data_IF_114553344109
#
_entry.id   IF_114553344109
#
_cell.length_a   1.000
_cell.length_b   1.000
_cell.length_c   1.000
_cell.angle_alpha   90.00
_cell.angle_beta   90.00
_cell.angle_gamma   90.00
#
_symmetry.space_group_name_H-M   'P 1'
#
loop_
_entity.id
_entity.type
_entity.pdbx_description
1 polymer ?
#
# COMPACT_ATOMS: atom_id res chain seq x y z
N UNK A 1 12.66 -16.91 -19.92
CA UNK A 1 11.06 -18.55 -19.89
C UNK A 1 10.86 -18.55 -21.69
N UNK A 2 11.42 -17.33 -22.36
CA UNK A 2 11.34 -18.12 -23.89
C UNK A 2 9.52 -17.86 -24.00
N UNK A 3 8.74 -17.82 -23.21
CA UNK A 3 7.02 -17.46 -23.01
C UNK A 3 7.04 -16.45 -22.58
N UNK A 4 5.70 -15.90 -23.39
CA UNK A 4 5.18 -14.50 -23.17
C UNK A 4 4.53 -14.34 -21.40
N UNK A 5 4.56 -13.47 -20.71
CA UNK A 5 4.07 -13.10 -19.19
C UNK A 5 2.88 -12.68 -19.63
N UNK A 6 1.17 -12.65 -19.45
CA UNK A 6 0.03 -11.89 -19.70
C UNK A 6 -0.24 -11.38 -18.33
N UNK A 7 -0.72 -10.67 -18.24
CA UNK A 7 -0.68 -9.88 -17.15
C UNK A 7 -2.61 -9.52 -17.31
N UNK A 8 -2.77 -9.82 -16.18
CA UNK A 8 -4.59 -9.99 -15.95
C UNK A 8 -4.94 -9.61 -15.32
N UNK A 9 -5.74 -8.16 -15.15
CA UNK A 9 -5.77 -7.27 -14.08
C UNK A 9 -7.40 -7.25 -13.83
N UNK A 10 -7.76 -7.56 -12.22
CA UNK A 10 -8.64 -8.00 -11.83
C UNK A 10 -9.26 -7.15 -10.62
N UNK A 11 -9.10 -6.13 -11.22
CA UNK A 11 -9.22 -4.80 -10.07
C UNK A 11 -10.59 -4.92 -8.51
N UNK A 12 -11.27 -5.70 -8.75
CA UNK A 12 -13.05 -6.06 -7.75
C UNK A 12 -12.78 -6.45 -6.73
N UNK A 13 -13.06 -5.88 -5.45
CA UNK A 13 -13.03 -5.97 -4.26
C UNK A 13 -11.89 -6.11 -3.52
N UNK A 14 -10.81 -5.20 -4.14
CA UNK A 14 -9.64 -4.36 -3.76
C UNK A 14 -8.50 -5.86 -3.74
N UNK A 15 -8.93 -6.79 -5.11
CA UNK A 15 -7.65 -7.87 -5.20
C UNK A 15 -8.45 -8.99 -4.86
N UNK A 16 -9.40 -8.92 -3.71
CA UNK A 16 -9.89 -10.29 -3.60
C UNK A 16 -10.05 -11.30 -4.68
N UNK A 17 -11.06 -10.80 -5.88
CA UNK A 17 -10.96 -11.63 -6.63
C UNK A 17 -10.52 -12.35 -7.66
N UNK A 18 -8.71 -11.51 -7.75
CA UNK A 18 -7.95 -11.90 -7.82
C UNK A 18 -7.17 -13.02 -7.36
N UNK A 19 -7.30 -12.90 -5.92
CA UNK A 19 -6.61 -13.99 -4.81
C UNK A 19 -7.44 -15.16 -4.99
N UNK A 20 -8.78 -15.13 -5.32
CA UNK A 20 -9.68 -16.45 -5.45
C UNK A 20 -9.23 -17.13 -6.65
N UNK A 21 -9.13 -16.52 -7.89
CA UNK A 21 -9.01 -16.63 -9.36
C UNK A 21 -7.42 -17.51 -9.08
N UNK A 22 -6.54 -16.97 -8.84
CA UNK A 22 -4.72 -17.78 -7.68
C UNK A 22 -5.29 -19.07 -7.37
N UNK A 23 -5.89 -18.66 -6.25
CA UNK A 23 -6.15 -20.07 -5.43
C UNK A 23 -6.93 -21.31 -5.90
N UNK A 24 -7.89 -21.05 -7.09
CA UNK A 24 -8.58 -22.32 -7.90
C UNK A 24 -7.78 -22.36 -9.29
N UNK A 25 -6.51 -21.80 -9.50
CA UNK A 25 -5.45 -22.19 -10.47
C UNK A 25 -4.71 -23.43 -10.45
N UNK A 26 -4.10 -24.24 -11.31
CA UNK A 26 -3.36 -25.28 -11.28
C UNK A 26 -1.98 -24.63 -10.76
N UNK A 27 -1.86 -25.83 -9.57
CA UNK A 27 -0.42 -25.64 -8.47
C UNK A 27 0.54 -25.99 -9.38
N UNK A 28 0.81 -25.51 -10.85
CA UNK A 28 2.06 -25.91 -11.18
C UNK A 28 3.39 -24.65 -11.61
N UNK A 29 2.77 -23.23 -11.04
CA UNK A 29 3.55 -22.28 -11.21
C UNK A 29 3.17 -21.41 -12.15
N UNK A 30 2.38 -21.77 -13.01
CA UNK A 30 2.13 -20.81 -14.27
C UNK A 30 1.20 -19.49 -13.69
N UNK A 31 0.48 -19.86 -12.72
CA UNK A 31 -0.55 -18.65 -12.38
C UNK A 31 0.41 -18.13 -11.07
N UNK A 32 0.64 -16.67 -10.81
CA UNK A 32 1.38 -15.91 -10.04
C UNK A 32 0.20 -14.63 -9.78
N UNK A 33 0.40 -14.49 -8.34
CA UNK A 33 -0.48 -13.65 -7.76
C UNK A 33 0.47 -12.22 -7.31
N UNK A 34 0.56 -11.54 -7.95
CA UNK A 34 1.16 -10.27 -7.26
C UNK A 34 0.17 -9.79 -6.11
N UNK A 35 0.87 -9.29 -5.13
CA UNK A 35 0.41 -9.18 -3.87
C UNK A 35 0.94 -8.07 -3.58
N UNK A 36 0.70 -6.80 -2.67
CA UNK A 36 0.47 -5.99 -1.64
C UNK A 36 -0.21 -5.80 -0.69
N UNK A 37 0.75 -4.66 0.52
CA UNK A 37 0.11 -4.42 1.57
C UNK A 37 -1.36 -4.37 2.01
N UNK A 38 -2.22 -4.06 0.64
CA UNK A 38 -3.53 -3.65 0.32
C UNK A 38 -3.98 -5.40 0.56
N UNK A 39 -3.43 -6.47 -0.06
CA UNK A 39 -4.41 -7.56 0.15
C UNK A 39 -4.03 -8.36 1.63
N UNK A 40 -2.78 -7.88 1.94
CA UNK A 40 -2.88 -8.17 3.45
C UNK A 40 -3.63 -7.70 4.13
N UNK A 41 -3.68 -6.45 4.30
CA UNK A 41 -5.14 -6.17 5.18
C UNK A 41 -6.37 -6.67 4.58
N UNK A 42 -6.94 -6.49 3.30
CA UNK A 42 -8.22 -7.06 3.12
C UNK A 42 -8.42 -8.62 3.30
N UNK A 43 -7.38 -9.24 3.22
CA UNK A 43 -7.34 -10.50 3.85
C UNK A 43 -7.33 -10.94 5.29
N UNK A 44 -6.93 -9.98 5.52
CA UNK A 44 -6.66 -10.14 7.59
C UNK A 44 -8.40 -9.80 8.09
N UNK A 45 -8.32 -8.57 7.46
CA UNK A 45 -10.06 -7.90 8.14
C UNK A 45 -11.18 -9.37 7.65
N UNK A 46 -11.13 -9.67 6.51
CA UNK A 46 -12.37 -10.23 6.06
C UNK A 46 -11.98 -11.96 6.65
N UNK A 47 -11.03 -12.16 7.04
CA UNK A 47 -10.30 -13.52 7.52
C UNK A 47 -10.64 -14.67 6.53
N UNK A 48 -10.12 -14.43 5.33
CA UNK A 48 -10.61 -15.34 3.94
C UNK A 48 -9.44 -16.04 3.34
N UNK A 49 -8.53 -15.02 3.47
CA UNK A 49 -7.31 -15.42 2.98
C UNK A 49 -6.16 -15.12 4.03
N UNK A 50 -4.82 -15.85 3.85
CA UNK A 50 -3.65 -15.21 4.38
C UNK A 50 -2.90 -15.82 3.73
N UNK A 51 -2.08 -14.41 3.05
CA UNK A 51 -0.71 -14.86 2.40
C UNK A 51 0.30 -16.00 2.63
N UNK A 52 0.44 -16.14 3.75
CA UNK A 52 1.76 -16.54 3.87
C UNK A 52 0.66 -18.34 4.36
N UNK A 53 -0.30 -18.80 4.58
CA UNK A 53 -0.77 -19.65 4.62
C UNK A 53 -1.90 -20.33 3.29
N UNK A 54 -2.31 -19.67 2.78
CA UNK A 54 -3.06 -19.82 1.25
C UNK A 54 -2.65 -19.86 0.37
N UNK A 55 -1.28 -19.87 0.03
CA UNK A 55 -0.96 -19.28 -1.25
C UNK A 55 0.96 -19.96 -0.78
N UNK A 56 1.42 -20.12 -2.04
CA UNK A 56 2.70 -20.34 -2.46
C UNK A 56 3.59 -19.12 -2.08
N UNK A 57 4.93 -18.47 -0.76
CA UNK A 57 4.94 -17.28 -1.66
C UNK A 57 6.43 -17.66 -2.39
N UNK A 58 6.78 -16.37 -3.08
CA UNK A 58 7.83 -16.40 -4.19
C UNK A 58 8.50 -15.89 -3.32
N UNK A 59 8.36 -14.56 -3.23
CA UNK A 59 9.34 -13.37 -2.79
C UNK A 59 8.98 -12.17 -3.13
N UNK A 60 10.03 -11.20 -2.29
CA UNK A 60 9.43 -9.63 -2.39
C UNK A 60 10.00 -9.01 -3.32
N UNK A 61 9.25 -8.41 -4.15
CA UNK A 61 9.57 -7.42 -5.40
C UNK A 61 10.29 -6.00 -4.77
N UNK A 62 9.48 -5.67 -4.07
CA UNK A 62 10.24 -4.10 -3.91
C UNK A 62 9.32 -3.43 -2.98
N UNK A 63 9.66 -2.36 -2.87
CA UNK A 63 8.58 -1.53 -1.71
C UNK A 63 8.56 0.03 -1.98
N UNK A 64 7.51 0.53 -1.50
CA UNK A 64 6.93 2.23 -2.29
C UNK A 64 6.45 2.96 -0.95
N UNK A 65 6.67 4.06 -0.83
CA UNK A 65 6.74 5.33 -0.24
C UNK A 65 5.01 5.41 -0.05
N UNK A 66 3.82 5.50 1.30
CA UNK A 66 2.66 6.28 0.67
C UNK A 66 3.09 8.21 1.49
N UNK A 67 1.97 8.55 1.07
CA UNK A 67 2.33 10.19 1.52
C UNK A 67 0.67 10.72 1.97
N UNK A 68 1.06 11.04 2.81
CA UNK A 68 -0.62 12.40 3.84
C UNK A 68 -0.41 13.50 2.52
N UNK A 69 -1.77 12.99 1.56
CA UNK A 69 -1.39 14.49 1.12
C UNK A 69 -3.13 15.36 1.30
N UNK A 70 -3.08 16.55 1.38
CA UNK A 70 -4.56 17.93 1.38
C UNK A 70 -4.57 18.40 0.58
N UNK A 71 -5.74 18.68 0.07
CA UNK A 71 -6.29 19.53 -0.86
C UNK A 71 -5.40 20.49 -0.80
N UNK A 72 -5.13 21.99 -1.80
CA UNK A 72 -4.54 22.97 -1.92
C UNK A 72 -5.27 23.84 -1.21
N UNK A 73 -7.11 24.10 -0.88
CA UNK A 73 -7.39 24.34 -0.13
C UNK A 73 -7.65 24.38 1.45
N UNK A 74 -6.55 23.08 2.38
CA UNK A 74 -6.87 23.65 3.28
C UNK A 74 -5.72 23.84 4.35
N UNK A 75 -5.92 24.64 5.00
CA UNK A 75 -5.11 26.11 5.92
C UNK A 75 -4.31 25.29 6.40
N UNK A 76 -3.38 24.63 6.32
CA UNK A 76 -2.23 23.61 6.99
C UNK A 76 -0.99 23.59 5.71
N UNK A 77 0.02 24.22 5.94
CA UNK A 77 1.60 23.61 5.02
C UNK A 77 2.44 22.22 6.11
N UNK A 78 2.18 21.69 7.10
CA UNK A 78 2.60 20.86 7.80
C UNK A 78 1.52 19.96 8.72
N UNK A 79 2.11 18.52 8.65
CA UNK A 79 1.42 17.28 9.23
C UNK A 79 0.79 17.96 10.88
N UNK A 80 1.60 18.46 11.41
CA UNK A 80 1.35 19.23 12.66
C UNK A 80 0.37 20.30 12.67
N UNK A 81 0.28 21.33 11.46
CA UNK A 81 -1.15 22.30 11.27
C UNK A 81 -1.99 21.54 10.90
N UNK A 82 -2.05 20.23 10.41
CA UNK A 82 -3.20 19.55 9.88
C UNK A 82 -3.95 18.84 10.65
N UNK A 83 -3.28 18.69 11.62
CA UNK A 83 -3.31 17.51 13.09
C UNK A 83 -3.77 18.78 13.97
N UNK A 84 -3.53 19.95 14.09
CA UNK A 84 -4.36 20.94 14.91
C UNK A 84 -5.60 21.19 14.31
N UNK A 85 -5.25 21.77 13.10
CA UNK A 85 -6.37 22.34 12.36
C UNK A 85 -7.69 21.28 12.35
N UNK A 86 -7.21 19.76 12.09
CA UNK A 86 -8.20 18.45 12.04
C UNK A 86 -9.25 18.65 13.47
N UNK A 87 -8.34 18.70 14.78
CA UNK A 87 -8.85 18.75 16.02
C UNK A 87 -9.84 19.92 16.42
N UNK A 88 -9.91 21.09 15.58
CA UNK A 88 -10.75 21.72 15.85
C UNK A 88 -12.18 21.61 15.28
N UNK A 89 -12.28 20.88 14.21
CA UNK A 89 -13.52 20.82 13.56
C UNK A 89 -13.67 19.03 13.41
N UNK A 90 -14.06 18.19 14.24
CA UNK A 90 -14.02 17.08 14.76
C UNK A 90 -15.42 16.35 13.84
N UNK A 91 -15.05 15.08 12.88
CA UNK A 91 -16.45 14.62 12.13
C UNK A 91 -16.53 15.44 10.87
N UNK A 92 -16.54 16.77 10.94
CA UNK A 92 -16.33 17.65 9.95
C UNK A 92 -15.50 17.44 8.12
N UNK A 93 -14.66 17.51 8.51
CA UNK A 93 -13.43 17.09 7.38
C UNK A 93 -13.70 15.35 6.97
N UNK A 94 -13.16 15.38 5.69
CA UNK A 94 -12.84 13.67 5.32
C UNK A 94 -11.37 13.18 4.32
N UNK A 95 -11.44 12.07 4.28
CA UNK A 95 -10.44 11.60 3.57
C UNK A 95 -11.04 10.61 2.80
N UNK A 96 -10.12 10.57 1.40
CA UNK A 96 -10.81 9.34 0.31
C UNK A 96 -9.73 8.44 0.44
N UNK A 97 -10.46 7.12 0.09
CA UNK A 97 -9.68 5.72 0.09
C UNK A 97 -9.67 5.30 -1.34
N UNK A 98 -9.03 4.06 -1.82
CA UNK A 98 -8.90 3.29 -3.19
C UNK A 98 -9.51 2.35 -2.80
N UNK A 99 -10.75 2.06 -1.87
CA UNK A 99 -11.47 1.06 -1.44
C UNK A 99 -10.86 0.78 0.28
N UNK A 100 -12.14 0.53 0.50
CA UNK A 100 -12.39 0.00 2.33
C UNK A 100 -11.58 -1.30 2.50
N UNK A 101 -10.54 -1.36 3.65
CA UNK A 101 -9.91 -1.68 3.80
C UNK A 101 -8.70 -1.92 3.59
N UNK A 102 -8.55 -1.43 2.66
CA UNK A 102 -6.72 -0.79 1.59
C UNK A 102 -5.48 -0.47 2.37
N UNK A 103 -4.60 -0.33 1.86
CA UNK A 103 -3.10 0.45 2.55
C UNK A 103 -3.52 1.63 2.98
N UNK A 104 -4.34 2.41 1.69
CA UNK A 104 -5.01 3.88 1.47
C UNK A 104 -5.85 4.44 2.71
N UNK A 105 -7.07 3.43 2.85
CA UNK A 105 -7.83 3.48 4.29
C UNK A 105 -7.40 3.24 5.70
N UNK A 106 -6.65 1.78 5.94
CA UNK A 106 -5.59 2.06 6.73
C UNK A 106 -4.62 3.17 7.33
N UNK A 107 -4.08 4.13 6.25
CA UNK A 107 -3.16 4.82 6.57
C UNK A 107 -3.71 5.74 7.00
N UNK A 108 -5.11 6.21 6.67
CA UNK A 108 -5.77 7.43 7.13
C UNK A 108 -6.08 6.56 8.36
N UNK A 109 -6.62 5.78 8.69
CA UNK A 109 -7.11 6.00 10.15
C UNK A 109 -6.31 5.44 10.97
N UNK A 110 -4.84 4.85 10.66
CA UNK A 110 -4.13 5.17 11.31
C UNK A 110 -3.19 6.52 11.93
N UNK A 111 -3.50 7.32 10.93
CA UNK A 111 -3.22 8.40 11.37
C UNK A 111 -4.06 8.96 11.99
N UNK A 112 -5.65 8.92 12.02
CA UNK A 112 -6.73 9.46 13.02
C UNK A 112 -6.32 8.92 14.63
N UNK A 113 -6.07 7.67 14.48
CA UNK A 113 -5.88 7.10 15.97
C UNK A 113 -4.85 7.69 16.74
N UNK A 114 -3.62 7.65 15.97
CA UNK A 114 -2.39 7.97 16.86
C UNK A 114 -2.50 9.80 17.01
N UNK A 115 -2.92 10.70 16.04
CA UNK A 115 -3.33 12.07 16.15
C UNK A 115 -3.98 12.22 16.79
N UNK A 116 -5.41 11.70 16.94
CA UNK A 116 -6.44 11.68 18.48
C UNK A 116 -7.58 12.87 17.78
N UNK A 117 -7.04 12.49 16.15
CA UNK A 117 -8.80 13.25 15.28
C UNK A 117 -9.51 12.18 14.61
N UNK A 118 -10.78 13.10 14.50
CA UNK A 118 -11.93 12.39 14.10
C UNK A 118 -11.93 12.87 12.41
N UNK A 119 -11.47 12.67 11.61
CA UNK A 119 -11.31 12.29 9.93
C UNK A 119 -12.50 11.51 9.44
N UNK A 120 -13.72 11.76 8.50
CA UNK A 120 -14.31 10.97 8.25
C UNK A 120 -13.85 10.14 6.93
N UNK A 121 -13.97 8.61 6.88
CA UNK A 121 -14.03 8.71 5.63
C UNK A 121 -14.82 8.27 4.36
N UNK A 122 -14.44 8.41 3.26
CA UNK A 122 -15.12 8.75 1.88
C UNK A 122 -14.59 7.45 0.95
N UNK A 123 -15.09 6.52 1.12
CA UNK A 123 -14.71 5.39 -0.25
C UNK A 123 -14.65 6.02 -1.66
N UNK A 124 -13.20 5.62 -2.22
CA UNK A 124 -13.53 5.75 -4.00
C UNK A 124 -13.23 4.20 -4.26
N UNK A 125 -13.61 4.07 -6.02
CA UNK A 125 -13.20 2.49 -6.19
C UNK A 125 -11.85 2.47 -6.92
N UNK A 126 -11.55 3.77 -6.90
CA UNK A 126 -9.84 3.60 -7.91
C UNK A 126 -8.88 4.84 -7.06
N UNK A 127 -7.49 4.54 -6.69
CA UNK A 127 -7.04 5.89 -6.80
C UNK A 127 -6.95 7.44 -7.26
N UNK A 128 -7.32 7.30 -8.49
CA UNK A 128 -7.34 8.31 -9.59
C UNK A 128 -8.66 9.23 -8.93
N UNK A 129 -9.74 8.50 -8.83
CA UNK A 129 -10.77 9.28 -8.60
C UNK A 129 -10.44 9.90 -7.15
N UNK A 130 -9.90 8.91 -6.14
CA UNK A 130 -9.67 9.77 -4.56
C UNK A 130 -8.75 10.88 -5.18
N UNK A 131 -7.63 10.55 -5.92
CA UNK A 131 -6.96 11.85 -5.85
C UNK A 131 -7.90 13.15 -6.45
N UNK A 132 -8.58 12.74 -7.53
CA UNK A 132 -8.91 13.77 -7.83
C UNK A 132 -10.28 14.13 -6.96
N UNK A 133 -10.91 13.48 -6.17
CA UNK A 133 -11.89 14.26 -5.00
C UNK A 133 -10.80 14.88 -3.91
N UNK A 134 -9.63 14.65 -3.58
CA UNK A 134 -8.84 16.21 -2.85
C UNK A 134 -8.64 16.59 -3.99
N UNK A 135 -7.72 16.83 -4.94
CA UNK A 135 -8.14 17.65 -5.87
C UNK A 135 -8.77 19.14 -6.43
N UNK A 136 -10.38 18.29 -5.95
CA UNK A 136 -11.41 19.46 -6.22
C UNK A 136 -11.96 19.89 -4.84
N UNK A 137 -11.46 19.57 -3.96
CA UNK A 137 -11.69 19.72 -2.27
C UNK A 137 -13.05 18.95 -1.93
N UNK A 138 -13.73 17.89 -2.77
CA UNK A 138 -14.80 17.55 -2.24
C UNK A 138 -14.01 16.42 -1.14
N UNK A 139 -13.35 16.01 -0.50
CA UNK A 139 -12.57 15.50 0.39
C UNK A 139 -10.95 16.12 0.99
N UNK A 140 -10.79 16.12 2.05
CA UNK A 140 -9.48 17.19 2.59
C UNK A 140 -8.20 16.52 2.33
N UNK A 141 -8.17 14.82 2.52
CA UNK A 141 -6.75 14.45 2.66
C UNK A 141 -7.15 13.11 1.57
N UNK A 142 -5.79 12.08 1.73
CA UNK A 142 -6.05 10.95 1.18
C UNK A 142 -4.16 10.51 1.41
N UNK A 143 -4.07 9.69 1.43
CA UNK A 143 -2.95 8.56 1.58
C UNK A 143 -3.06 7.81 0.69
N UNK A 144 -2.54 8.04 -0.66
CA UNK A 144 -1.85 7.48 -2.19
C UNK A 144 -0.12 6.95 -2.00
N UNK A 145 0.09 6.04 -3.04
CA UNK A 145 0.98 5.97 -2.90
C UNK A 145 2.35 6.81 -3.55
N UNK A 146 2.98 7.53 -3.39
CA UNK A 146 3.69 8.83 -3.78
C UNK A 146 4.17 8.91 -4.97
N UNK A 147 4.47 7.77 -5.90
CA UNK A 147 4.35 8.06 -7.14
C UNK A 147 3.55 8.56 -7.73
N UNK A 148 2.17 8.39 -7.48
CA UNK A 148 0.99 8.67 -8.33
C UNK A 148 0.40 9.95 -7.86
N UNK A 149 1.04 10.82 -7.19
CA UNK A 149 0.91 12.28 -6.54
C UNK A 149 1.86 13.12 -6.47
N UNK A 150 3.17 12.81 -7.11
CA UNK A 150 4.15 13.53 -6.83
C UNK A 150 3.97 14.45 -8.74
N UNK A 151 3.86 14.15 -9.17
CA UNK A 151 3.73 15.57 -10.18
C UNK A 151 2.40 16.53 -10.03
N UNK A 152 1.66 16.00 -9.06
CA UNK A 152 0.51 16.88 -9.54
C UNK A 152 0.87 17.14 -7.63
N UNK A 153 1.48 17.60 -6.73
CA UNK A 153 2.55 17.85 -5.38
C UNK A 153 3.60 18.88 -6.14
N UNK A 154 3.69 18.82 -6.82
CA UNK A 154 4.94 19.62 -7.31
C UNK A 154 4.05 20.91 -8.15
N UNK A 155 3.21 20.59 -8.97
CA UNK A 155 2.23 21.57 -10.01
C UNK A 155 1.41 22.72 -8.26
N UNK A 156 1.51 21.97 -7.32
CA UNK A 156 0.86 23.23 -6.27
C UNK A 156 -0.42 22.35 -6.31
N UNK A 157 -1.26 21.48 -7.04
CA UNK A 157 -2.63 21.35 -7.04
C UNK A 157 -2.98 20.04 -5.51
N UNK A 158 -2.01 19.76 -5.38
CA UNK A 158 -2.45 19.40 -3.44
C UNK A 158 -1.24 19.66 -2.79
N UNK A 159 -1.79 19.81 -1.80
CA UNK A 159 -0.58 19.40 -0.31
C UNK A 159 0.50 18.34 0.15
N UNK A 160 1.51 17.78 -0.12
CA UNK A 160 2.03 16.54 0.86
C UNK A 160 2.64 16.89 1.75
N UNK A 161 2.57 16.30 3.21
CA UNK A 161 2.08 16.91 4.30
C UNK A 161 3.09 15.59 4.91
N UNK A 162 3.56 14.78 4.43
CA UNK A 162 4.45 13.86 4.96
C UNK A 162 4.43 12.83 4.37
N UNK A 163 5.45 11.66 4.38
CA UNK A 163 5.92 10.15 4.01
C UNK A 163 5.93 9.38 4.97
N UNK A 164 5.18 7.94 4.65
CA UNK A 164 4.83 6.93 5.60
C UNK A 164 6.67 6.31 5.60
N UNK A 165 7.54 6.74 4.84
CA UNK A 165 8.43 5.94 5.00
C UNK A 165 9.20 7.02 6.47
N UNK A 166 10.63 5.87 7.04
CA UNK A 166 10.89 6.65 8.02
C UNK A 166 12.05 7.66 7.49
N UNK A 167 12.74 7.51 6.24
CA UNK A 167 13.37 8.39 5.33
C UNK A 167 12.82 9.42 4.14
N UNK A 168 12.55 10.56 4.31
CA UNK A 168 12.75 11.25 3.16
C UNK A 168 12.78 10.50 1.60
N UNK A 169 11.82 11.00 0.74
CA UNK A 169 11.90 9.95 -0.76
C UNK A 169 12.28 11.34 -1.54
N UNK A 170 12.70 10.90 -2.85
CA UNK A 170 13.28 11.42 -3.81
C UNK A 170 12.02 12.23 -4.34
N UNK A 171 10.77 11.10 -4.24
CA UNK A 171 9.62 11.53 -5.14
C UNK A 171 8.66 12.66 -5.18
N UNK A 172 8.81 13.16 -3.80
CA UNK A 172 8.32 14.57 -2.87
C UNK A 172 9.68 15.31 -2.09
N UNK A 173 10.64 15.64 -2.65
CA UNK A 173 11.20 16.17 -1.80
C UNK A 173 11.19 17.38 -1.06
N UNK A 174 11.45 17.46 0.10
CA UNK A 174 11.32 18.41 1.14
C UNK A 174 10.00 18.18 1.75
N UNK A 175 9.82 16.90 1.63
CA UNK A 175 8.23 16.69 2.24
C UNK A 175 8.74 15.39 3.12
N UNK A 176 8.80 15.62 4.86
CA UNK A 176 8.94 14.86 5.69
C UNK A 176 8.35 13.53 6.19
N UNK A 177 9.11 12.77 6.53
CA UNK A 177 8.51 11.70 7.58
C UNK A 177 7.37 11.95 8.39
N UNK A 178 6.02 10.83 8.39
CA UNK A 178 5.05 11.51 9.19
C UNK A 178 5.26 11.20 10.93
N UNK A 179 6.67 10.18 10.76
CA UNK A 179 7.09 9.94 11.84
C UNK A 179 8.07 10.96 12.53
N UNK A 180 8.61 11.99 12.40
CA UNK A 180 8.90 13.04 12.84
C UNK A 180 7.74 14.03 13.73
N UNK A 181 6.46 13.74 13.21
CA UNK A 181 5.29 14.37 13.72
C UNK A 181 4.64 13.30 14.78
N UNK A 182 4.60 12.39 14.36
CA UNK A 182 4.10 11.55 14.84
C UNK A 182 4.75 10.14 15.05
N UNK A 183 5.78 9.98 16.27
CA UNK A 183 6.42 8.90 16.55
C UNK A 183 5.82 7.50 16.64
N UNK A 184 6.47 6.40 15.83
CA UNK A 184 5.75 5.26 15.41
C UNK A 184 4.84 4.97 14.37
N UNK A 185 4.44 5.94 13.65
CA UNK A 185 3.74 5.89 12.47
C UNK A 185 4.87 5.50 11.44
N UNK A 186 4.23 4.45 10.85
CA UNK A 186 5.31 4.07 9.51
C UNK A 186 3.93 3.21 8.99
N UNK A 187 4.14 3.09 7.67
CA UNK A 187 3.58 2.33 6.79
C UNK A 187 4.31 2.62 5.16
N UNK A 188 5.10 1.52 5.34
CA UNK A 188 6.04 1.38 3.57
C UNK A 188 4.75 0.34 3.23
N UNK A 189 4.69 1.09 2.09
CA UNK A 189 3.92 0.09 0.97
C UNK A 189 4.63 -0.95 0.41
N UNK A 190 4.76 -2.04 -0.31
CA UNK A 190 5.38 -3.20 -0.74
C UNK A 190 4.69 -3.86 -2.06
N UNK A 191 5.43 -4.65 -2.57
CA UNK A 191 5.07 -5.73 -3.70
C UNK A 191 5.75 -7.01 -3.10
N UNK A 192 4.63 -8.06 -3.22
CA UNK A 192 5.06 -9.54 -3.76
C UNK A 192 4.89 -10.23 -4.48
N UNK A 193 5.52 -11.27 -4.96
CA UNK A 193 5.08 -12.42 -5.33
C UNK A 193 4.41 -13.54 -5.04
N UNK A 194 3.24 -14.66 -5.07
CA UNK A 194 2.61 -15.48 -4.56
C UNK A 194 2.62 -16.49 -5.94
N UNK A 195 2.58 -18.13 -5.59
CA UNK A 195 1.84 -18.75 -6.51
C UNK A 195 0.46 -19.34 -6.03
N UNK A 196 -0.23 -20.15 -6.77
CA UNK A 196 -0.97 -21.33 -6.32
C UNK A 196 -0.66 -22.23 -5.40
N UNK A 197 -1.17 -22.42 -4.23
CA UNK A 197 -1.01 -23.63 -3.45
C UNK A 197 -0.41 -24.88 -3.04
N UNK A 198 0.35 -25.30 -2.92
CA UNK A 198 1.12 -26.73 -3.81
C UNK A 198 1.78 -26.71 -4.51
N UNK A 199 1.98 -25.75 -5.04
CA UNK A 199 3.41 -25.09 -5.68
C UNK A 199 4.51 -26.25 -5.86
N UNK A 200 5.03 -27.09 -6.55
CA UNK A 200 6.23 -27.98 -6.06
C UNK A 200 7.77 -26.36 -5.68
N UNK A 201 8.35 -26.86 -4.73
CA UNK A 201 8.89 -26.20 -4.20
C UNK A 201 10.49 -25.88 -4.97
N UNK A 202 10.57 -26.72 -6.16
CA UNK A 202 11.58 -26.73 -7.51
C UNK A 202 11.33 -25.57 -8.18
N UNK A 203 10.20 -24.89 -8.49
CA UNK A 203 9.24 -24.24 -9.58
C UNK A 203 9.37 -22.36 -8.79
N UNK A 204 9.23 -22.94 -7.31
CA UNK A 204 8.58 -21.83 -6.20
C UNK A 204 10.42 -21.35 -6.20
N UNK A 205 11.06 -22.23 -6.57
CA UNK A 205 12.77 -21.76 -6.14
C UNK A 205 13.14 -21.24 -7.43
N UNK A 206 12.79 -21.63 -8.35
CA UNK A 206 13.69 -21.05 -10.03
C UNK A 206 12.77 -19.51 -10.34
N UNK A 207 11.26 -19.65 -9.57
CA UNK A 207 10.82 -18.48 -10.16
C UNK A 207 11.73 -17.55 -8.58
N UNK A 208 11.74 -17.88 -7.99
CA UNK A 208 12.53 -16.60 -6.84
C UNK A 208 13.78 -16.49 -7.56
N UNK A 209 14.87 -17.49 -8.30
CA UNK A 209 15.96 -16.74 -8.63
C UNK A 209 15.85 -16.18 -10.11
N UNK A 210 14.92 -16.48 -10.85
CA UNK A 210 14.38 -15.78 -12.21
C UNK A 210 13.97 -14.15 -11.92
N UNK A 211 13.25 -14.19 -10.87
CA UNK A 211 12.69 -12.77 -10.84
C UNK A 211 13.32 -11.85 -10.04
N UNK A 212 14.24 -12.47 -8.83
CA UNK A 212 15.79 -12.04 -8.16
C UNK A 212 16.66 -11.79 -9.10
N UNK A 213 16.87 -12.37 -10.06
CA UNK A 213 17.67 -12.02 -11.54
C UNK A 213 17.07 -10.83 -12.12
N UNK A 214 16.35 -10.39 -12.55
CA UNK A 214 15.61 -9.60 -13.42
C UNK A 214 15.52 -8.27 -12.55
N UNK A 215 14.97 -8.38 -11.34
CA UNK A 215 14.96 -7.16 -10.23
C UNK A 215 16.56 -6.48 -10.19
N UNK A 216 17.75 -7.36 -10.12
CA UNK A 216 18.84 -6.65 -10.25
C UNK A 216 19.35 -6.26 -11.47
N UNK A 217 18.53 -6.23 -12.63
CA UNK A 217 18.89 -5.58 -13.62
C UNK A 217 18.51 -4.19 -13.59
N UNK A 218 20.16 -3.63 -14.20
CA UNK A 218 19.91 -2.14 -14.19
C UNK A 218 19.32 -1.28 -14.36
N UNK A 219 18.28 -1.07 -16.11
CA UNK A 219 17.75 -1.03 -16.74
C UNK A 219 16.23 -1.28 -15.82
N UNK A 220 15.87 -2.58 -15.74
CA UNK A 220 14.81 -2.72 -14.47
C UNK A 220 15.23 -1.48 -13.04
N UNK A 221 15.73 -1.65 -13.12
CA UNK A 221 15.67 -0.78 -11.57
C UNK A 221 15.38 0.78 -11.59
N UNK A 222 15.89 1.28 -12.67
CA UNK A 222 15.93 2.66 -13.11
C UNK A 222 14.44 2.50 -13.33
N UNK A 223 13.93 1.57 -14.13
CA UNK A 223 12.32 1.57 -14.61
C UNK A 223 11.52 1.08 -13.70
N UNK A 224 12.18 1.05 -12.25
CA UNK A 224 11.36 1.06 -11.22
C UNK A 224 11.48 2.45 -10.23
N UNK A 225 12.28 2.12 -10.17
CA UNK A 225 12.55 4.02 -9.36
C UNK A 225 11.91 4.84 -9.95
N UNK A 226 11.94 5.10 -11.55
CA UNK A 226 10.88 5.95 -12.23
C UNK A 226 9.38 5.88 -11.86
N UNK A 227 8.84 5.01 -11.50
CA UNK A 227 7.54 4.19 -10.97
C UNK A 227 7.48 4.64 -9.26
N UNK A 228 8.41 4.84 -8.68
CA UNK A 228 8.22 5.45 -7.28
C UNK A 228 8.67 3.78 -6.55
N UNK A 229 9.27 2.62 -7.38
CA UNK A 229 9.48 1.38 -6.47
C UNK A 229 10.85 1.14 -6.39
N UNK A 230 11.31 0.97 -5.24
CA UNK A 230 12.69 0.60 -4.48
C UNK A 230 12.61 -0.97 -5.10
N UNK A 231 13.48 -1.64 -5.76
CA UNK A 231 13.13 -3.02 -5.95
C UNK A 231 14.02 -3.51 -5.05
N UNK A 232 13.45 -4.63 -4.26
CA UNK A 232 14.08 -5.33 -2.87
C UNK A 232 13.80 -6.81 -3.83
N UNK A 233 14.75 -7.76 -3.60
CA UNK A 233 14.70 -8.94 -2.99
C UNK A 233 15.42 -9.96 -2.09
N UNK A 234 14.01 -10.81 -1.88
CA UNK A 234 14.65 -11.91 -0.33
C UNK A 234 14.62 -12.96 -1.15
N UNK A 235 15.26 -14.24 -0.29
CA UNK A 235 14.52 -15.43 -0.43
C UNK A 235 13.58 -15.62 -0.08
N UNK A 236 13.06 -16.42 -0.93
CA UNK A 236 11.48 -17.25 -0.49
C UNK A 236 11.03 -17.39 1.44
N UNK A 237 11.80 -17.80 2.22
CA UNK A 237 11.93 -18.05 3.96
C UNK A 237 12.10 -16.42 4.33
N UNK A 238 13.11 -15.66 3.53
CA UNK A 238 13.04 -14.05 4.44
C UNK A 238 11.58 -13.47 3.66
N UNK A 239 11.24 -13.86 2.78
CA UNK A 239 9.73 -13.42 2.50
C UNK A 239 8.45 -14.03 3.10
N UNK A 240 8.56 -14.95 3.64
CA UNK A 240 7.72 -15.61 4.37
C UNK A 240 7.57 -14.91 6.03
N UNK A 241 8.67 -14.75 6.81
CA UNK A 241 9.53 -14.03 7.72
C UNK A 241 9.04 -12.57 7.36
N UNK A 242 8.87 -12.18 6.52
CA UNK A 242 8.71 -10.69 6.58
C UNK A 242 6.78 -10.89 6.94
N UNK A 243 5.94 -11.63 5.92
CA UNK A 243 4.61 -11.90 5.43
C UNK A 243 4.33 -12.22 7.14
N UNK A 244 4.76 -12.99 8.06
CA UNK A 244 3.99 -12.94 9.06
C UNK A 244 4.77 -11.54 10.23
N UNK A 245 5.81 -11.07 10.20
CA UNK A 245 5.78 -10.02 11.18
C UNK A 245 5.04 -8.83 10.04
N UNK A 246 4.31 -8.75 9.18
CA UNK A 246 3.18 -7.71 8.44
C UNK A 246 2.34 -8.26 9.14
N UNK A 247 1.93 -9.81 9.10
CA UNK A 247 0.75 -9.80 9.48
C UNK A 247 0.16 -9.98 10.63
N UNK A 248 1.46 -9.81 12.21
CA UNK A 248 1.32 -9.53 13.24
C UNK A 248 0.98 -8.62 13.88
N UNK A 249 2.30 -7.58 13.05
CA UNK A 249 1.88 -6.27 13.34
C UNK A 249 0.28 -5.67 13.01
N UNK A 250 0.30 -5.77 11.40
CA UNK A 250 -1.55 -5.00 10.90
C UNK A 250 -2.67 -5.84 12.05
N UNK A 251 -2.50 -7.03 12.49
CA UNK A 251 -3.36 -7.43 12.65
C UNK A 251 -3.08 -6.57 14.83
N UNK A 252 -2.32 -6.74 14.96
CA UNK A 252 -2.29 -5.52 16.04
C UNK A 252 -3.04 -4.32 15.76
N UNK A 253 -2.24 -3.29 15.06
CA UNK A 253 -2.92 -2.00 14.68
C UNK A 253 -4.17 -2.21 13.97
N UNK A 254 -4.67 -3.01 13.35
CA UNK A 254 -6.72 -2.92 13.24
C UNK A 254 -7.32 -3.49 14.53
N UNK A 255 -6.76 -4.32 15.39
CA UNK A 255 -7.69 -4.43 16.35
C UNK A 255 -7.37 -2.96 17.38
N UNK A 256 -5.84 -2.61 17.64
CA UNK A 256 -6.09 -1.58 18.99
C UNK A 256 -6.59 -0.04 18.42
N UNK A 257 -6.79 0.03 16.76
CA UNK A 257 -6.90 1.32 16.63
C UNK A 257 -8.62 1.50 16.03
N UNK A 258 -9.29 0.04 17.11
CA UNK A 258 -10.94 0.25 16.92
C UNK A 258 -11.41 0.59 15.40
N UNK A 259 -10.93 0.44 14.77
CA UNK A 259 -10.99 0.20 13.44
C UNK A 259 -12.65 -0.12 12.81
N UNK A 260 -13.37 0.63 12.70
CA UNK A 260 -14.60 0.15 12.57
C UNK A 260 -14.68 -0.67 11.66
N UNK A 261 -15.14 -1.96 11.50
CA UNK A 261 -15.62 -2.65 10.60
C UNK A 261 -17.04 -2.62 10.05
N UNK A 262 -17.13 -1.30 9.55
CA UNK A 262 -18.64 -0.96 8.96
C UNK A 262 -18.91 -2.47 8.02
N UNK A 263 -20.00 -3.09 8.15
CA UNK A 263 -20.49 -4.07 7.58
C UNK A 263 -20.28 -3.53 6.19
#
# INVERSE_FOLDING_TARGET
WKQPVLIDNRPAAVGVVAGEAVARAPADGHTLFMVSLTQLLVFQVHQKYFLHSEFAPVGLLGTTPFAIVVSAAVPARSLAEYIAWAKTQPGKLSYASAGTWGSTHVCMEFLNELAGINVVHVPHTTAPAAINAVMTDQVQAFCPAAPSVATITQAGKIKALGVTYRQPTRLLPGVPPVSETLPGFELPGWYGLQATLGTPAEAIARLNTDFSSVLKQPDVQEKLVGVGIDARTSSTAEYVSFLNKETERWGKVIREAKIKLEQ
#
